data_IF_858190531094
#
_entry.id   IF_858190531094
#
_cell.length_a   1.000
_cell.length_b   1.000
_cell.length_c   1.000
_cell.angle_alpha   90.00
_cell.angle_beta   90.00
_cell.angle_gamma   90.00
#
_symmetry.space_group_name_H-M   'P 1'
#
loop_
_entity.id
_entity.type
_entity.pdbx_description
1 polymer ?
#
# COMPACT_ATOMS: atom_id res chain seq x y z
N UNK A 1 31.44 -25.94 50.89
CA UNK A 1 30.45 -24.77 50.86
C UNK A 1 31.33 -24.39 49.22
N UNK A 2 30.92 -25.25 48.02
CA UNK A 2 31.19 -25.67 46.78
C UNK A 2 30.12 -25.80 46.09
N UNK A 3 28.92 -27.12 46.20
CA UNK A 3 27.94 -27.35 45.87
C UNK A 3 27.00 -26.20 46.08
N UNK A 4 26.71 -24.43 46.37
CA UNK A 4 25.46 -23.82 46.41
C UNK A 4 26.48 -22.84 45.52
N UNK A 5 27.10 -23.00 44.62
CA UNK A 5 27.53 -21.78 43.61
C UNK A 5 27.31 -22.33 42.43
N UNK A 6 27.01 -24.14 41.81
CA UNK A 6 26.98 -24.54 40.79
C UNK A 6 25.42 -24.43 40.53
N UNK A 7 24.44 -24.53 41.43
CA UNK A 7 23.08 -24.33 41.47
C UNK A 7 22.51 -23.15 41.15
N UNK A 8 23.02 -21.87 41.84
CA UNK A 8 22.96 -20.66 41.28
C UNK A 8 23.11 -20.23 39.77
N UNK A 9 24.49 -20.65 39.37
CA UNK A 9 24.72 -20.85 38.11
C UNK A 9 23.71 -21.24 37.11
N UNK A 10 23.52 -22.79 37.35
CA UNK A 10 22.28 -23.19 36.39
C UNK A 10 20.91 -22.70 36.50
N UNK A 11 20.24 -22.38 38.12
CA UNK A 11 19.34 -21.06 37.73
C UNK A 11 19.36 -20.27 37.37
N UNK A 12 20.47 -18.93 36.92
CA UNK A 12 20.65 -18.13 36.21
C UNK A 12 20.27 -18.53 34.72
N UNK A 13 21.14 -19.63 34.37
CA UNK A 13 20.92 -19.94 33.00
C UNK A 13 19.31 -20.50 32.58
N UNK A 14 18.37 -21.08 33.05
CA UNK A 14 17.04 -21.74 33.40
C UNK A 14 16.46 -20.34 33.60
N UNK A 15 16.45 -19.47 34.21
CA UNK A 15 15.86 -18.56 33.98
C UNK A 15 16.37 -17.34 32.88
N UNK A 16 17.08 -17.14 32.10
CA UNK A 16 18.02 -16.49 31.16
C UNK A 16 17.24 -17.55 29.77
N UNK A 17 17.40 -18.53 30.02
CA UNK A 17 16.19 -19.77 29.44
C UNK A 17 14.99 -19.39 28.61
N UNK A 18 14.32 -19.44 30.05
CA UNK A 18 12.92 -18.59 30.07
C UNK A 18 12.09 -17.56 29.95
N UNK A 19 13.51 -16.90 29.50
CA UNK A 19 12.77 -15.33 29.72
C UNK A 19 13.14 -14.97 28.24
N UNK A 20 14.38 -15.86 27.40
CA UNK A 20 14.24 -16.17 25.76
C UNK A 20 13.25 -16.77 25.00
N UNK A 21 12.62 -17.55 25.72
CA UNK A 21 11.46 -18.71 25.31
C UNK A 21 10.40 -17.79 25.57
N UNK A 22 9.81 -16.69 26.69
CA UNK A 22 9.09 -16.07 26.84
C UNK A 22 8.90 -14.89 26.05
N UNK A 23 10.09 -14.07 25.68
CA UNK A 23 9.98 -12.88 24.51
C UNK A 23 9.36 -13.83 23.14
N UNK A 24 10.26 -15.22 22.68
CA UNK A 24 9.77 -15.42 21.74
C UNK A 24 8.12 -16.10 21.55
N UNK A 25 7.55 -16.20 22.22
CA UNK A 25 5.93 -16.68 22.57
C UNK A 25 5.34 -15.57 22.72
N UNK A 26 5.98 -14.19 23.46
CA UNK A 26 5.42 -12.53 23.11
C UNK A 26 5.36 -11.88 21.78
N UNK A 27 7.01 -12.23 20.89
CA UNK A 27 7.11 -11.69 19.80
C UNK A 27 6.16 -12.01 18.59
N UNK A 28 5.09 -12.98 18.69
CA UNK A 28 4.52 -13.58 18.05
C UNK A 28 2.97 -12.50 17.77
N UNK A 29 2.75 -11.88 18.77
CA UNK A 29 2.12 -10.23 18.42
C UNK A 29 2.24 -9.19 17.97
N UNK A 30 3.53 -9.74 17.04
CA UNK A 30 4.06 -8.62 16.87
C UNK A 30 3.02 -8.19 15.16
N UNK A 31 1.98 -7.56 15.31
CA UNK A 31 1.65 -7.00 14.30
C UNK A 31 1.27 -8.10 13.08
N UNK A 32 -0.13 -8.34 13.55
CA UNK A 32 -0.90 -8.91 12.64
C UNK A 32 -2.17 -7.23 12.24
N UNK A 33 -1.59 -6.40 11.70
CA UNK A 33 -2.56 -5.66 10.89
C UNK A 33 -3.77 -6.22 10.23
N UNK A 34 -4.47 -6.15 11.14
CA UNK A 34 -6.08 -6.71 10.14
C UNK A 34 -6.50 -6.46 9.36
N UNK A 35 -6.92 -7.27 8.17
CA UNK A 35 -7.88 -6.48 7.07
C UNK A 35 -8.68 -5.11 7.38
N UNK A 36 -9.20 -4.90 8.60
CA UNK A 36 -9.96 -3.64 8.62
C UNK A 36 -8.95 -2.77 9.14
N UNK A 37 -7.70 -2.41 9.78
CA UNK A 37 -6.72 -1.46 9.92
C UNK A 37 -5.93 -0.98 8.55
N UNK A 38 -6.35 -1.71 7.67
CA UNK A 38 -5.66 -1.14 6.16
C UNK A 38 -6.38 0.34 5.28
N UNK A 39 -5.64 0.98 5.05
CA UNK A 39 -6.20 2.32 4.19
C UNK A 39 -7.09 2.13 3.34
N UNK A 40 -8.40 2.79 3.53
CA UNK A 40 -8.91 2.68 2.23
C UNK A 40 -8.57 3.60 1.20
N UNK A 41 -8.61 2.60 -0.13
CA UNK A 41 -8.28 3.12 -1.24
C UNK A 41 -9.38 4.45 -1.99
N UNK A 42 -9.26 5.07 -2.02
CA UNK A 42 -9.72 6.34 -3.01
C UNK A 42 -9.97 6.15 -4.36
N UNK A 43 -11.50 6.00 -4.92
CA UNK A 43 -11.30 5.86 -7.08
C UNK A 43 -10.50 6.46 -7.28
N UNK A 44 -9.60 6.49 -8.63
CA UNK A 44 -9.31 7.66 -9.34
C UNK A 44 -10.11 7.24 -10.61
N UNK A 45 -11.44 8.04 -10.53
CA UNK A 45 -12.28 8.19 -11.53
C UNK A 45 -11.55 8.99 -12.65
N UNK A 46 -11.11 10.06 -12.66
CA UNK A 46 -9.94 10.59 -13.34
C UNK A 46 -9.38 9.91 -14.47
N UNK A 47 -8.75 8.73 -14.19
CA UNK A 47 -7.73 7.95 -14.59
C UNK A 47 -8.29 6.93 -15.71
N UNK A 48 -9.37 6.36 -15.05
CA UNK A 48 -9.92 5.35 -15.92
C UNK A 48 -10.94 5.97 -16.21
N UNK A 49 -11.95 7.19 -16.86
CA UNK A 49 -12.83 7.67 -16.99
C UNK A 49 -12.39 9.15 -18.31
N UNK A 50 -11.13 8.74 -18.20
CA UNK A 50 -10.18 9.88 -18.78
C UNK A 50 -11.17 9.69 -20.25
N UNK A 51 -11.39 8.96 -20.84
CA UNK A 51 -12.04 9.37 -22.19
C UNK A 51 -13.41 9.83 -22.20
N UNK A 52 -14.35 9.40 -21.85
CA UNK A 52 -15.81 9.92 -21.42
C UNK A 52 -15.38 11.31 -20.88
N UNK A 53 -14.75 11.29 -20.02
CA UNK A 53 -14.83 12.85 -19.51
C UNK A 53 -14.28 13.94 -20.51
N UNK A 54 -13.18 13.60 -21.07
CA UNK A 54 -13.01 14.61 -22.02
C UNK A 54 -14.09 15.10 -23.16
N UNK A 55 -15.10 13.83 -23.66
CA UNK A 55 -15.75 14.03 -24.00
C UNK A 55 -17.30 14.78 -23.49
N UNK A 56 -17.66 14.05 -22.12
CA UNK A 56 -17.77 15.22 -21.32
C UNK A 56 -17.74 16.58 -21.19
N UNK A 57 -17.12 17.25 -21.12
CA UNK A 57 -16.62 18.22 -21.53
C UNK A 57 -16.71 19.39 -22.39
N UNK A 58 -16.49 18.46 -23.29
CA UNK A 58 -16.75 18.80 -24.79
C UNK A 58 -18.56 19.86 -24.65
N UNK A 59 -19.32 18.84 -23.91
CA UNK A 59 -21.00 18.77 -24.26
C UNK A 59 -21.05 20.16 -23.11
N UNK A 60 -20.39 20.13 -21.86
CA UNK A 60 -20.57 21.53 -21.35
C UNK A 60 -19.94 22.94 -21.42
N UNK A 61 -19.28 22.78 -22.62
CA UNK A 61 -19.46 23.90 -23.30
C UNK A 61 -20.58 24.42 -24.13
N UNK A 62 -20.83 25.61 -23.37
CA UNK A 62 -22.29 26.07 -24.43
C UNK A 62 -22.18 25.96 -26.17
N UNK A 63 -20.82 26.00 -25.90
CA UNK A 63 -20.98 26.36 -28.40
C UNK A 63 -21.69 24.71 -28.54
N UNK A 64 -21.66 23.81 -27.94
CA UNK A 64 -21.40 22.13 -28.34
C UNK A 64 -22.38 21.76 -27.46
N UNK A 65 -23.38 21.60 -26.82
CA UNK A 65 -24.56 21.66 -25.62
C UNK A 65 -25.73 21.23 -26.75
N UNK A 66 -25.71 21.88 -28.20
CA UNK A 66 -26.64 21.25 -28.76
C UNK A 66 -26.01 19.84 -29.42
N UNK A 67 -24.62 19.29 -28.99
CA UNK A 67 -25.07 18.33 -29.92
C UNK A 67 -25.76 16.95 -29.58
N UNK A 68 -26.55 15.99 -30.53
CA UNK A 68 -27.21 15.27 -29.78
C UNK A 68 -26.60 14.39 -29.43
N UNK A 69 -25.74 13.78 -29.18
CA UNK A 69 -24.63 12.71 -28.46
C UNK A 69 -24.72 13.26 -27.49
N UNK A 70 -24.61 14.68 -26.61
CA UNK A 70 -24.48 14.86 -25.32
C UNK A 70 -24.69 13.92 -24.45
N UNK A 71 -26.68 13.70 -24.47
CA UNK A 71 -27.04 13.22 -23.28
C UNK A 71 -26.70 12.02 -22.77
N UNK A 72 -26.30 10.63 -24.07
CA UNK A 72 -25.40 10.03 -24.00
C UNK A 72 -24.72 9.94 -23.59
N UNK A 73 -23.75 10.69 -23.81
CA UNK A 73 -22.47 10.83 -23.16
C UNK A 73 -21.69 11.14 -21.37
N UNK A 74 -23.44 12.03 -21.24
CA UNK A 74 -23.41 12.56 -19.65
C UNK A 74 -23.93 11.05 -18.92
N UNK A 75 -24.73 10.15 -19.71
CA UNK A 75 -24.69 8.96 -18.77
C UNK A 75 -23.53 8.41 -19.18
N UNK A 76 -23.22 7.66 -19.97
CA UNK A 76 -21.51 7.38 -20.33
C UNK A 76 -20.73 7.24 -18.99
N UNK A 77 -20.49 8.95 -18.80
CA UNK A 77 -19.29 9.35 -17.78
C UNK A 77 -20.05 9.00 -16.29
N UNK A 78 -21.44 9.31 -16.00
CA UNK A 78 -22.20 8.60 -14.63
C UNK A 78 -21.76 6.90 -14.42
N UNK A 79 -22.28 6.53 -15.85
CA UNK A 79 -22.09 5.09 -15.30
C UNK A 79 -20.70 4.49 -14.94
N UNK A 80 -19.73 5.35 -16.38
CA UNK A 80 -17.81 4.77 -15.81
C UNK A 80 -18.08 5.43 -14.42
N UNK A 81 -18.10 6.41 -13.72
CA UNK A 81 -17.55 6.93 -12.13
C UNK A 81 -18.19 5.99 -11.39
N UNK A 82 -20.03 5.61 -11.45
CA UNK A 82 -20.57 4.12 -10.94
C UNK A 82 -19.38 3.03 -10.54
N UNK A 83 -19.15 2.53 -12.06
CA UNK A 83 -18.34 1.42 -12.01
C UNK A 83 -17.21 1.58 -11.33
N UNK A 84 -16.39 2.52 -11.43
CA UNK A 84 -14.94 2.77 -11.05
C UNK A 84 -15.04 2.68 -9.54
N UNK A 85 -16.32 3.24 -8.70
CA UNK A 85 -16.50 3.05 -7.42
C UNK A 85 -17.20 2.32 -7.01
N UNK A 86 -17.66 1.19 -7.67
CA UNK A 86 -17.84 0.02 -7.22
C UNK A 86 -16.82 -0.96 -7.19
N UNK A 87 -15.81 -0.99 -8.20
CA UNK A 87 -14.82 -1.70 -8.52
C UNK A 87 -13.68 -1.71 -6.98
N UNK A 88 -13.43 -0.17 -6.66
CA UNK A 88 -13.25 0.53 -5.65
C UNK A 88 -13.55 -0.04 -4.20
N UNK A 89 -14.67 -0.25 -3.83
CA UNK A 89 -15.65 -0.58 -3.35
C UNK A 89 -15.53 -2.75 -3.04
N UNK A 90 -15.12 -3.43 -4.26
CA UNK A 90 -14.51 -4.53 -4.25
C UNK A 90 -13.38 -4.72 -3.97
N UNK A 91 -12.05 -3.44 -4.18
CA UNK A 91 -10.85 -3.64 -3.65
C UNK A 91 -10.86 -3.62 -2.61
N UNK A 92 -11.44 -2.67 -1.82
CA UNK A 92 -11.35 -2.03 -0.54
C UNK A 92 -12.12 -3.38 0.79
N UNK A 93 -12.72 -3.98 0.07
CA UNK A 93 -13.30 -5.01 0.54
C UNK A 93 -12.41 -6.59 0.84
N UNK A 94 -12.22 -7.14 -0.72
CA UNK A 94 -11.57 -8.20 -0.80
C UNK A 94 -10.88 -8.13 -1.97
N UNK A 95 -10.61 -7.14 -3.03
CA UNK A 95 -9.99 -7.44 -4.09
C UNK A 95 -8.59 -7.33 -4.17
N UNK A 96 -7.62 -6.54 -3.81
CA UNK A 96 -6.21 -6.50 -3.06
C UNK A 96 -5.97 -6.24 -1.50
N UNK A 97 -6.26 -6.72 -0.86
CA UNK A 97 -5.86 -6.60 0.76
C UNK A 97 -4.78 -6.98 0.68
N UNK A 98 -4.19 -8.19 0.15
CA UNK A 98 -2.69 -8.71 0.67
C UNK A 98 -1.83 -7.47 -0.14
N UNK A 99 -1.72 -7.06 -1.61
CA UNK A 99 -0.73 -5.87 -1.80
C UNK A 99 -1.52 -4.73 -1.08
N UNK A 100 -2.21 -3.99 -0.73
CA UNK A 100 -2.73 -3.44 0.16
C UNK A 100 -2.16 -2.89 1.83
N UNK A 101 -1.99 -4.02 2.03
CA UNK A 101 -1.31 -4.83 3.45
C UNK A 101 0.01 -4.52 3.41
N UNK A 102 0.85 -5.37 2.17
CA UNK A 102 2.35 -5.17 1.97
C UNK A 102 2.87 -4.02 1.71
N UNK A 103 2.07 -2.85 0.96
CA UNK A 103 2.38 -1.35 0.24
C UNK A 103 2.20 -0.92 1.97
N UNK A 104 1.38 -0.75 2.73
CA UNK A 104 0.96 -0.34 4.26
C UNK A 104 2.11 -0.63 5.10
N UNK A 105 2.75 -2.03 4.99
CA UNK A 105 3.71 -2.61 5.77
C UNK A 105 5.17 -1.68 5.07
N UNK A 106 5.44 -1.13 3.75
CA UNK A 106 6.77 -0.56 3.07
C UNK A 106 6.46 0.21 3.79
N UNK A 107 5.32 1.02 3.45
CA UNK A 107 5.62 2.96 4.09
C UNK A 107 5.48 2.78 5.20
N UNK A 108 5.38 1.97 6.16
CA UNK A 108 5.23 2.46 7.70
C UNK A 108 5.91 1.87 8.30
N UNK A 109 6.59 0.58 8.29
CA UNK A 109 7.26 -0.07 8.74
C UNK A 109 8.46 -0.38 8.09
N UNK A 110 8.64 -1.12 7.03
CA UNK A 110 10.35 -1.54 6.66
C UNK A 110 10.58 -0.60 6.01
N UNK A 111 10.61 0.73 5.27
CA UNK A 111 11.07 1.86 4.77
C UNK A 111 10.67 3.26 5.65
N UNK A 112 9.64 2.63 6.87
CA UNK A 112 9.31 3.80 7.79
C UNK A 112 9.91 3.71 8.94
N UNK A 113 10.87 2.95 9.38
CA UNK A 113 12.11 2.81 10.18
C UNK A 113 12.81 4.10 9.74
N UNK A 114 12.92 4.31 8.48
CA UNK A 114 13.45 5.38 8.06
C UNK A 114 13.00 6.69 7.90
N UNK A 115 11.84 6.68 7.30
CA UNK A 115 10.95 7.97 7.63
C UNK A 115 10.24 8.37 8.95
N UNK A 116 10.52 7.66 9.93
CA UNK A 116 9.94 8.07 11.05
C UNK A 116 10.94 8.99 11.76
N UNK A 117 12.01 9.31 11.24
CA UNK A 117 13.28 9.80 11.33
C UNK A 117 13.04 11.05 10.35
N UNK A 118 12.70 12.34 10.57
CA UNK A 118 12.30 13.83 9.57
C UNK A 118 13.92 13.71 9.34
N UNK A 119 15.12 13.31 10.22
CA UNK A 119 16.44 13.35 9.41
C UNK A 119 17.19 12.99 8.18
N UNK A 120 16.45 12.12 7.94
CA UNK A 120 16.86 11.62 5.92
C UNK A 120 17.13 12.46 4.95
N UNK A 121 16.24 13.90 5.62
CA UNK A 121 16.21 14.90 4.52
C UNK A 121 17.07 15.80 4.67
N UNK A 122 18.35 15.30 5.39
CA UNK A 122 19.45 16.40 6.14
C UNK A 122 20.62 15.34 5.97
N UNK A 123 21.56 15.92 5.59
CA UNK A 123 23.46 15.17 5.05
C UNK A 123 23.85 14.43 6.75
N UNK A 124 23.18 14.50 7.56
CA UNK A 124 23.49 13.77 9.14
C UNK A 124 23.28 12.26 9.24
N UNK A 125 22.20 11.85 8.49
CA UNK A 125 21.86 10.71 8.75
C UNK A 125 22.74 9.47 8.82
N UNK A 126 23.36 9.31 8.43
CA UNK A 126 24.83 8.84 8.46
C UNK A 126 25.76 8.99 10.08
N UNK A 127 25.61 9.69 10.38
CA UNK A 127 26.44 10.12 11.64
C UNK A 127 25.96 9.24 12.94
N UNK A 128 24.22 9.05 12.83
CA UNK A 128 24.09 8.64 14.06
C UNK A 128 24.25 7.00 14.26
N UNK A 129 24.10 6.49 13.28
CA UNK A 129 23.94 5.04 13.17
C UNK A 129 25.55 4.30 13.34
N UNK A 130 26.36 4.71 12.98
CA UNK A 130 27.74 4.11 13.26
C UNK A 130 28.33 3.25 12.11
N UNK A 131 27.00 3.15 10.65
CA UNK A 131 27.06 2.67 9.57
C UNK A 131 27.86 2.72 8.79
N UNK A 132 28.33 2.11 7.96
CA UNK A 132 29.14 2.49 6.33
C UNK A 132 28.49 3.25 5.43
N UNK A 133 28.35 4.45 5.36
CA UNK A 133 27.74 5.16 4.17
C UNK A 133 27.09 4.85 3.09
N UNK A 134 28.28 3.65 2.48
CA UNK A 134 27.87 2.69 1.56
C UNK A 134 26.62 2.01 1.52
N UNK A 135 26.76 1.00 2.97
CA UNK A 135 25.86 -0.11 3.26
C UNK A 135 24.56 0.42 3.50
N UNK A 136 24.14 1.82 4.20
CA UNK A 136 23.41 2.85 4.47
C UNK A 136 22.99 2.74 3.16
N UNK A 137 23.18 3.79 2.47
CA UNK A 137 22.89 3.80 0.84
C UNK A 137 21.72 2.32 0.28
N UNK A 138 22.81 1.54 0.04
CA UNK A 138 22.51 0.19 -0.59
C UNK A 138 21.04 -0.37 0.12
N UNK A 139 21.00 0.04 1.60
CA UNK A 139 19.65 -0.89 2.27
C UNK A 139 18.72 0.19 2.36
N UNK A 140 18.76 1.59 1.82
CA UNK A 140 17.60 2.57 1.79
C UNK A 140 17.21 2.21 0.15
N UNK A 141 18.24 2.34 -0.76
CA UNK A 141 18.14 1.80 -2.29
C UNK A 141 17.11 0.40 -2.48
N UNK A 142 18.14 -0.70 -1.75
CA UNK A 142 17.27 -1.95 -1.78
C UNK A 142 16.04 -1.46 -1.09
N UNK A 143 15.36 -1.30 0.05
CA UNK A 143 14.12 -1.02 0.89
C UNK A 143 12.96 -0.39 -0.79
N UNK A 144 13.94 1.02 -1.17
CA UNK A 144 12.99 1.28 -2.05
C UNK A 144 12.46 0.90 -3.22
N UNK A 145 13.80 0.15 -3.73
CA UNK A 145 12.80 -0.96 -4.47
C UNK A 145 12.37 -1.86 -5.08
N UNK A 146 12.32 -2.59 -2.85
CA UNK A 146 11.11 -3.61 -3.22
C UNK A 146 9.62 -2.57 -2.76
N UNK A 147 9.50 -1.43 -2.00
CA UNK A 147 8.36 -0.86 -2.13
C UNK A 147 7.84 -0.51 -3.55
N UNK A 148 8.54 -0.11 -4.01
CA UNK A 148 8.38 0.23 -6.25
C UNK A 148 8.03 -0.75 -6.45
N UNK A 149 8.39 -2.30 -6.18
CA UNK A 149 7.92 -3.33 -6.50
C UNK A 149 6.47 -3.62 -6.07
N UNK A 150 5.95 -3.46 -5.01
CA UNK A 150 4.99 -3.78 -4.13
C UNK A 150 4.11 -2.71 -4.93
N UNK A 151 4.26 -1.68 -4.78
CA UNK A 151 3.45 -0.12 -5.47
C UNK A 151 3.22 -0.95 -7.03
N UNK A 152 4.06 -1.23 -7.75
CA UNK A 152 3.26 -1.91 -9.14
C UNK A 152 2.30 -2.95 -9.04
N UNK A 153 2.34 -4.34 -8.19
CA UNK A 153 1.26 -5.34 -7.92
C UNK A 153 0.51 -4.59 -7.20
N UNK A 154 0.01 -3.74 -6.43
CA UNK A 154 -0.98 -3.15 -6.17
C UNK A 154 -1.54 -2.11 -7.44
N UNK A 155 -1.27 -1.35 -7.79
CA UNK A 155 -1.53 -0.96 -9.11
C UNK A 155 -1.89 -1.37 -10.24
N UNK A 156 -1.41 -2.83 -10.78
CA UNK A 156 -2.15 -3.83 -11.37
C UNK A 156 -3.21 -4.03 -11.01
N UNK A 157 -3.53 -4.78 -9.41
CA UNK A 157 -4.18 -5.20 -9.24
C UNK A 157 -5.72 -4.43 -9.29
N UNK A 158 -5.25 -3.04 -8.84
CA UNK A 158 -6.01 -1.93 -8.78
C UNK A 158 -6.81 -2.10 -10.60
N UNK A 159 -5.78 -2.15 -11.28
CA UNK A 159 -6.14 -1.77 -12.80
C UNK A 159 -7.36 -2.95 -13.38
N UNK A 160 -6.81 -4.42 -13.00
CA UNK A 160 -7.21 -5.47 -13.17
C UNK A 160 -8.97 -5.37 -12.73
N UNK A 161 -9.09 -5.54 -11.46
CA UNK A 161 -10.38 -5.20 -10.86
C UNK A 161 -11.16 -4.25 -11.86
N UNK A 162 -10.81 -3.03 -12.28
CA UNK A 162 -11.49 -1.53 -12.34
C UNK A 162 -11.86 -2.15 -13.83
N UNK A 163 -10.61 -2.73 -14.67
CA UNK A 163 -11.13 -3.49 -16.14
C UNK A 163 -11.96 -4.15 -16.15
N UNK A 164 -12.08 -5.26 -15.03
CA UNK A 164 -13.30 -6.17 -14.85
C UNK A 164 -14.56 -5.91 -14.79
N UNK A 165 -14.82 -5.00 -13.69
CA UNK A 165 -16.06 -4.23 -13.97
C UNK A 165 -16.35 -3.50 -14.90
N UNK A 166 -15.68 -2.49 -15.65
CA UNK A 166 -15.87 -1.93 -16.66
C UNK A 166 -16.49 -2.60 -17.79
N UNK A 167 -15.66 -3.51 -18.22
CA UNK A 167 -15.83 -4.64 -19.07
C UNK A 167 -17.12 -4.94 -18.83
N UNK A 168 -17.43 -5.63 -17.70
CA UNK A 168 -18.86 -6.44 -17.20
C UNK A 168 -19.91 -5.06 -17.61
N UNK A 169 -19.55 -3.81 -17.34
CA UNK A 169 -20.79 -2.42 -17.63
C UNK A 169 -21.00 -2.42 -19.08
N UNK A 170 -20.25 -2.98 -20.13
CA UNK A 170 -19.87 -3.05 -21.27
C UNK A 170 -19.18 -1.36 -21.77
N UNK A 171 -18.17 -0.54 -20.68
CA UNK A 171 -17.39 0.66 -21.00
C UNK A 171 -16.39 -0.16 -21.64
N UNK A 172 -16.09 0.63 -22.94
CA UNK A 172 -15.18 0.34 -23.50
C UNK A 172 -13.76 0.91 -22.88
N UNK A 173 -12.99 0.38 -22.27
CA UNK A 173 -11.89 1.15 -21.64
C UNK A 173 -10.54 1.00 -22.76
N UNK A 174 -9.88 1.63 -23.64
CA UNK A 174 -9.04 1.50 -24.32
C UNK A 174 -7.31 1.25 -23.54
N UNK A 175 -7.32 0.00 -23.87
CA UNK A 175 -5.74 -0.88 -23.13
C UNK A 175 -4.79 0.49 -23.92
N UNK A 176 -4.09 0.94 -23.03
CA UNK A 176 -2.96 1.89 -24.01
C UNK A 176 -1.69 1.22 -24.12
#
# INVERSE_FOLDING_TARGET
>A
MVHVKENVKLGFLLSSLLFCLGSLVTSHKSFQMGPRDLPTLQPNVKQFCRFVYKARDRCLDEKKRQDPSCPSIMTQASQCEGAVKLAYRSINTWGCSYQLRDQTLCELERCGGYHGVSVLRTNDAPKVMGANSEEFKEAVEGCANHCNTIRKRLDQCIQDNVHKVLKKQGIRVKED
#
